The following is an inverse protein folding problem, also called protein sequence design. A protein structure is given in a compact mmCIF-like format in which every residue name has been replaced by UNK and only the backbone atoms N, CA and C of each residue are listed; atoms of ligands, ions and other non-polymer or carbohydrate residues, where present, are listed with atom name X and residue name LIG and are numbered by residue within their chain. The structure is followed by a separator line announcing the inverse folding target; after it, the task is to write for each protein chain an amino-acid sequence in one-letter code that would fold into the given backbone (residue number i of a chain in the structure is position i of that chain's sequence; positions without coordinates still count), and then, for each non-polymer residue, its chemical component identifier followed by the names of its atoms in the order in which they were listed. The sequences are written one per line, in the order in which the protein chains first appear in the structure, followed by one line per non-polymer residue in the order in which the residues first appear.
data_IF_877163975985
#
_entry.id   IF_877163975985
#
_cell.length_a   1.000
_cell.length_b   1.000
_cell.length_c   1.000
_cell.angle_alpha   90.00
_cell.angle_beta   90.00
_cell.angle_gamma   90.00
#
_symmetry.space_group_name_H-M   'P 1'
#
loop_
_entity.id
_entity.type
_entity.pdbx_description
1 polymer ?
#
# COMPACT_ATOMS: atom_id res chain seq x y z
N UNK A 1 -23.06 -20.37 -9.40
CA UNK A 1 -23.00 -18.80 -9.24
C UNK A 1 -21.94 -18.25 -10.29
N UNK A 2 -22.82 -17.27 -11.24
CA UNK A 2 -22.15 -16.69 -12.47
C UNK A 2 -20.85 -15.77 -11.92
N UNK A 3 -19.40 -16.65 -12.69
CA UNK A 3 -17.91 -15.66 -11.80
C UNK A 3 -17.63 -15.22 -12.89
N UNK A 4 -18.18 -14.14 -13.92
CA UNK A 4 -17.70 -14.05 -14.96
C UNK A 4 -17.43 -12.72 -15.55
N UNK A 5 -17.04 -11.72 -14.45
CA UNK A 5 -17.38 -10.49 -14.84
C UNK A 5 -16.03 -9.72 -13.33
N UNK A 6 -14.71 -10.24 -13.90
CA UNK A 6 -13.32 -9.26 -13.41
C UNK A 6 -14.11 -7.65 -14.18
N UNK A 7 -14.27 -6.86 -13.48
CA UNK A 7 -14.15 -5.28 -13.65
C UNK A 7 -13.61 -4.96 -15.31
N UNK A 8 -13.79 -5.07 -16.29
CA UNK A 8 -13.17 -5.54 -17.78
C UNK A 8 -12.45 -3.83 -18.01
N UNK A 9 -13.21 -3.15 -17.87
CA UNK A 9 -13.12 -1.19 -17.93
C UNK A 9 -11.56 -0.86 -16.65
N UNK A 10 -11.78 -1.75 -15.92
CA UNK A 10 -10.57 -1.58 -14.56
C UNK A 10 -9.12 -2.16 -15.18
N UNK A 11 -9.24 -3.84 -15.38
CA UNK A 11 -8.47 -3.85 -15.73
C UNK A 11 -7.65 -3.58 -17.28
N UNK A 12 -8.42 -3.24 -18.40
CA UNK A 12 -8.06 -2.73 -19.32
C UNK A 12 -7.17 -1.30 -18.84
N UNK A 13 -7.72 -0.35 -18.27
CA UNK A 13 -7.14 0.37 -18.13
C UNK A 13 -5.49 0.82 -17.25
N UNK A 14 -5.95 -0.15 -16.39
CA UNK A 14 -4.13 -0.97 -15.73
C UNK A 14 -3.58 -1.50 -16.37
N UNK A 15 -3.77 -2.23 -17.51
CA UNK A 15 -3.05 -2.97 -18.25
C UNK A 15 -2.46 -1.31 -19.68
N UNK A 16 -3.25 -0.52 -20.12
CA UNK A 16 -3.01 0.44 -20.42
C UNK A 16 -1.85 1.57 -19.97
N UNK A 17 -2.03 1.78 -18.58
CA UNK A 17 -1.01 2.47 -18.02
C UNK A 17 0.42 1.45 -17.93
N UNK A 18 0.42 0.05 -17.39
CA UNK A 18 1.35 -0.61 -17.24
C UNK A 18 2.13 -0.11 -18.31
N UNK A 19 1.57 -1.12 -19.73
CA UNK A 19 2.32 -0.65 -20.82
C UNK A 19 2.78 0.52 -21.18
N UNK A 20 2.02 2.14 -20.92
CA UNK A 20 2.50 2.67 -21.21
C UNK A 20 3.85 3.60 -20.19
N UNK A 21 3.75 3.04 -19.06
CA UNK A 21 4.64 3.80 -18.21
C UNK A 21 6.45 2.91 -18.61
N UNK A 22 5.91 1.13 -18.95
CA UNK A 22 7.07 0.47 -19.45
C UNK A 22 7.58 1.02 -20.64
N UNK A 23 6.72 1.22 -21.59
CA UNK A 23 7.68 1.53 -22.70
C UNK A 23 8.29 2.96 -22.38
N UNK A 24 7.69 4.08 -21.40
CA UNK A 24 8.52 5.28 -21.15
C UNK A 24 9.42 5.22 -20.60
N UNK A 25 9.72 4.41 -19.64
CA UNK A 25 10.64 4.26 -18.82
C UNK A 25 11.55 3.40 -19.51
N UNK A 26 11.41 2.28 -20.42
CA UNK A 26 12.04 1.96 -21.41
C UNK A 26 13.29 2.38 -22.07
N UNK A 27 12.25 3.63 -23.01
CA UNK A 27 12.75 4.15 -23.87
C UNK A 27 13.72 5.56 -23.57
N UNK A 28 13.44 6.22 -22.09
CA UNK A 28 14.29 6.82 -21.51
C UNK A 28 15.56 6.01 -20.92
N UNK A 29 15.55 5.13 -19.90
CA UNK A 29 16.40 4.77 -19.28
C UNK A 29 17.29 3.28 -19.67
N UNK A 30 16.28 3.12 -20.75
CA UNK A 30 17.19 1.65 -21.62
C UNK A 30 16.48 0.31 -20.70
N UNK A 31 16.48 -0.35 -21.09
CA UNK A 31 15.05 -1.68 -21.30
C UNK A 31 15.96 -2.30 -19.45
N UNK A 32 17.11 -2.65 -19.34
CA UNK A 32 18.07 -3.27 -18.17
C UNK A 32 18.16 -2.29 -17.16
N UNK A 33 17.97 -0.72 -17.10
CA UNK A 33 17.93 -0.13 -15.79
C UNK A 33 16.42 0.38 -15.71
N UNK A 34 15.51 0.59 -16.93
CA UNK A 34 14.03 0.48 -16.44
C UNK A 34 13.45 -1.21 -15.79
N UNK A 35 13.91 -1.66 -15.98
CA UNK A 35 13.56 -2.93 -15.50
C UNK A 35 13.67 -2.97 -14.02
N UNK A 36 15.26 -2.02 -13.66
CA UNK A 36 15.47 -2.62 -12.11
C UNK A 36 14.82 -1.41 -11.16
N UNK A 37 14.69 -0.26 -12.10
CA UNK A 37 14.03 1.03 -11.49
C UNK A 37 12.56 0.72 -11.41
N UNK A 38 12.00 -0.06 -12.20
CA UNK A 38 10.45 -0.21 -12.47
C UNK A 38 10.26 -1.11 -10.92
N UNK A 39 10.92 -2.53 -10.94
CA UNK A 39 11.20 -3.53 -10.31
C UNK A 39 10.97 -3.00 -8.72
N UNK A 40 11.99 -2.28 -8.41
CA UNK A 40 12.06 -1.26 -7.23
C UNK A 40 11.06 -0.72 -6.72
N UNK A 41 10.13 0.04 -7.30
CA UNK A 41 9.36 1.01 -7.06
C UNK A 41 8.34 0.29 -6.99
N UNK A 42 8.04 -1.11 -7.41
CA UNK A 42 6.87 -1.92 -7.08
C UNK A 42 7.44 -2.38 -5.73
N UNK A 43 8.31 -2.87 -5.65
CA UNK A 43 9.14 -3.19 -3.76
C UNK A 43 8.43 -2.49 -2.64
N UNK A 44 9.12 -1.26 -3.65
CA UNK A 44 8.26 0.39 -2.68
C UNK A 44 7.01 0.26 -2.20
N UNK A 45 6.03 -0.29 -3.43
CA UNK A 45 4.47 0.06 -3.56
C UNK A 45 3.83 -1.26 -2.45
N UNK A 46 4.57 -2.68 -2.72
CA UNK A 46 4.26 -3.70 -1.95
C UNK A 46 4.64 -3.84 -0.89
N UNK A 47 5.74 -3.27 -0.07
CA UNK A 47 6.49 -3.46 1.41
C UNK A 47 5.74 -2.36 1.82
N UNK A 48 4.91 -1.20 1.55
CA UNK A 48 4.21 -0.26 2.13
C UNK A 48 2.92 -0.68 2.16
N UNK A 49 2.18 -1.37 1.35
CA UNK A 49 1.16 -1.87 1.01
C UNK A 49 0.85 -2.80 2.03
N UNK A 50 1.68 -3.62 2.04
CA UNK A 50 1.85 -5.16 3.23
C UNK A 50 1.96 -4.30 4.93
N UNK A 51 2.68 -3.31 5.13
CA UNK A 51 2.92 -2.77 6.14
C UNK A 51 1.75 -1.96 7.07
N UNK A 52 0.93 -1.36 5.89
CA UNK A 52 -0.38 -0.77 6.16
C UNK A 52 -1.59 -1.83 6.73
N UNK A 53 -1.73 -3.43 5.68
CA UNK A 53 -1.95 -4.12 5.85
C UNK A 53 -1.97 -4.82 7.51
N UNK A 54 -0.94 -4.72 7.26
CA UNK A 54 -0.44 -5.86 8.99
C UNK A 54 -0.47 -4.76 10.35
N UNK A 55 0.06 -3.71 9.63
CA UNK A 55 -0.93 -2.14 10.89
C UNK A 55 -2.52 -2.36 11.35
N UNK A 56 -3.06 -2.25 9.90
CA UNK A 56 -4.99 -2.44 9.96
C UNK A 56 -5.01 -3.87 11.16
N UNK A 57 -4.23 -5.17 10.25
CA UNK A 57 -4.98 -6.03 11.34
C UNK A 57 -4.32 -5.98 12.52
N UNK A 58 -3.22 -5.32 13.33
CA UNK A 58 -3.35 -5.19 14.61
C UNK A 58 -3.72 -4.39 14.89
N UNK A 59 -4.48 -3.09 14.55
CA UNK A 59 -5.33 -2.28 15.08
C UNK A 59 -6.73 -2.46 15.24
N UNK A 60 -7.01 -3.82 14.34
CA UNK A 60 -8.62 -4.89 14.85
C UNK A 60 -8.30 -5.69 15.83
N UNK A 61 -7.25 -6.23 16.07
CA UNK A 61 -7.04 -7.07 17.00
C UNK A 61 -7.14 -6.82 18.33
N UNK A 62 -6.82 -5.28 18.13
CA UNK A 62 -6.70 -4.70 19.46
C UNK A 62 -8.06 -4.04 20.41
N UNK A 63 -8.89 -4.08 19.48
CA UNK A 63 -10.66 -3.90 19.76
C UNK A 63 -11.21 -4.99 19.61
N UNK A 64 -11.02 -6.17 19.34
CA UNK A 64 -11.36 -7.91 19.60
C UNK A 64 -11.35 -8.31 21.03
N UNK A 65 -9.88 -7.64 21.99
CA UNK A 65 -9.83 -8.38 22.68
C UNK A 65 -9.85 -10.25 23.30
N UNK A 66 -9.35 -10.66 21.96
CA UNK A 66 -9.40 -12.08 22.06
C UNK A 66 -7.89 -12.80 21.99
N UNK A 67 -7.43 -13.16 23.35
CA UNK A 67 -5.84 -13.55 23.39
C UNK A 67 -5.75 -14.64 22.70
N UNK A 68 -6.65 -15.62 22.74
CA UNK A 68 -5.96 -16.98 21.61
C UNK A 68 -5.38 -16.80 20.58
N UNK A 69 -5.23 -15.64 19.57
CA UNK A 69 -4.47 -16.14 18.68
C UNK A 69 -3.77 -14.50 18.56
N UNK A 70 -3.12 -14.32 19.26
CA UNK A 70 -2.31 -12.89 19.57
C UNK A 70 -0.73 -13.09 18.57
N UNK A 71 -0.16 -14.28 18.57
CA UNK A 71 0.86 -14.99 18.16
C UNK A 71 0.88 -14.51 16.85
N UNK A 72 -0.53 -15.30 15.93
CA UNK A 72 -0.58 -15.07 14.95
C UNK A 72 -0.87 -13.73 14.17
N UNK A 73 -1.41 -12.99 14.97
CA UNK A 73 -1.55 -11.49 14.52
C UNK A 73 -0.77 -10.37 14.91
N UNK A 74 0.29 -10.54 15.77
CA UNK A 74 0.93 -9.55 16.11
C UNK A 74 2.61 -9.99 15.47
N UNK A 75 2.73 -11.41 16.07
CA UNK A 75 4.41 -12.00 15.78
C UNK A 75 4.60 -12.31 14.34
N UNK A 76 3.84 -13.04 13.73
CA UNK A 76 3.72 -12.87 12.22
C UNK A 76 4.06 -12.20 11.50
N UNK A 77 3.02 -11.06 11.59
CA UNK A 77 2.95 -9.78 10.52
C UNK A 77 3.82 -8.68 10.75
N UNK A 78 4.96 -9.10 12.70
CA UNK A 78 5.60 -7.99 12.41
C UNK A 78 7.13 -8.54 12.00
N UNK A 79 7.28 -9.88 11.93
CA UNK A 79 8.80 -10.61 11.48
C UNK A 79 8.32 -10.54 9.73
N UNK A 80 7.41 -10.61 9.09
CA UNK A 80 7.00 -10.03 7.82
C UNK A 80 7.12 -8.87 7.15
N UNK A 81 6.73 -8.02 8.26
CA UNK A 81 7.14 -6.75 7.87
C UNK A 81 8.63 -6.41 8.00
N UNK A 82 9.62 -7.16 9.33
CA UNK A 82 10.88 -6.55 9.48
C UNK A 82 11.52 -7.43 7.81
N UNK A 83 10.31 -8.81 7.77
CA UNK A 83 11.60 -9.34 6.07
C UNK A 83 11.28 -8.40 4.70
N UNK A 84 10.41 -7.70 4.82
CA UNK A 84 9.95 -6.83 3.93
C UNK A 84 11.03 -5.99 3.81
N UNK A 85 11.49 -5.18 4.68
CA UNK A 85 12.29 -4.35 5.29
C UNK A 85 13.29 -4.17 4.62
N UNK A 86 13.88 -5.82 4.92
CA UNK A 86 15.03 -6.28 4.82
C UNK A 86 15.42 -6.76 3.47
N UNK A 87 14.54 -6.97 2.45
CA UNK A 87 14.52 -7.31 0.76
C UNK A 87 14.57 -5.93 0.61
N UNK A 88 13.56 -4.97 0.74
CA UNK A 88 13.78 -3.65 0.66
C UNK A 88 15.24 -3.15 0.05
N UNK A 89 15.68 -3.05 1.89
CA UNK A 89 17.17 -2.61 1.91
C UNK A 89 18.35 -2.98 0.95
N UNK A 90 18.10 -4.77 0.37
CA UNK A 90 18.62 -5.72 -0.04
C UNK A 90 18.72 -4.93 -1.54
N UNK A 91 17.47 -4.97 -2.05
CA UNK A 91 17.21 -4.47 -3.58
C UNK A 91 17.54 -3.01 -3.55
N UNK A 92 18.01 -2.17 -2.60
CA UNK A 92 18.62 -0.93 -2.61
C UNK A 92 20.11 -0.82 -2.90
N UNK A 93 20.56 -1.72 -2.23
CA UNK A 93 21.52 -1.86 -2.20
C UNK A 93 22.72 -2.97 -3.22
N UNK A 94 23.58 -2.86 -3.80
CA UNK A 94 24.34 -1.23 -3.89
C UNK A 94 23.65 0.13 -4.97
N UNK A 95 23.88 1.27 -4.54
CA UNK A 95 23.13 2.31 -5.04
C UNK A 95 24.14 2.79 -5.40
N UNK A 96 23.09 2.05 -7.12
CA UNK A 96 23.82 2.80 -8.51
C UNK A 96 22.69 3.52 -8.70
N UNK A 97 23.55 4.62 -9.29
CA UNK A 97 22.65 5.45 -9.73
C UNK A 97 21.97 5.21 -11.61
N UNK A 98 21.25 4.68 -11.41
CA UNK A 98 19.78 5.45 -11.64
C UNK A 98 18.80 4.53 -10.70
N UNK A 99 19.31 3.49 -9.71
CA UNK A 99 17.98 3.16 -8.74
C UNK A 99 17.41 4.17 -8.22
N UNK A 100 17.82 5.94 -7.60
CA UNK A 100 17.25 6.57 -6.97
C UNK A 100 16.19 7.39 -7.35
N UNK A 101 15.96 7.10 -8.89
CA UNK A 101 14.75 7.17 -9.41
C UNK A 101 13.00 6.06 -9.04
N UNK A 102 13.28 5.26 -8.61
CA UNK A 102 12.33 4.44 -8.42
C UNK A 102 11.89 5.06 -6.92
N UNK A 103 12.25 5.52 -5.85
CA UNK A 103 11.51 6.16 -4.69
C UNK A 103 10.76 7.68 -5.51
N UNK A 104 11.53 7.80 -6.43
CA UNK A 104 10.62 9.24 -7.60
C UNK A 104 9.23 9.00 -7.47
N UNK A 105 9.73 7.78 -8.54
CA UNK A 105 8.08 7.05 -9.29
C UNK A 105 7.56 6.87 -8.50
N UNK A 106 7.75 5.89 -7.22
CA UNK A 106 7.01 5.37 -6.55
C UNK A 106 6.28 6.50 -5.18
N UNK A 107 6.87 7.49 -5.64
CA UNK A 107 6.18 8.74 -4.63
C UNK A 107 5.29 9.36 -5.38
N UNK A 108 5.61 9.10 -6.85
CA UNK A 108 4.79 10.09 -7.99
C UNK A 108 3.34 9.06 -8.41
N UNK A 109 3.35 7.87 -8.20
CA UNK A 109 2.32 7.01 -7.98
C UNK A 109 1.50 7.40 -6.61
N UNK A 110 1.88 7.27 -5.39
CA UNK A 110 1.51 7.23 -3.42
C UNK A 110 0.90 8.57 -3.27
N UNK A 111 1.59 10.03 -3.68
CA UNK A 111 0.94 11.02 -3.83
C UNK A 111 -0.43 11.44 -4.38
N UNK A 112 -1.12 10.82 -5.68
CA UNK A 112 -2.23 11.06 -6.19
C UNK A 112 -3.50 10.22 -5.02
N UNK A 113 -2.44 9.07 -4.76
CA UNK A 113 -3.46 8.07 -3.83
C UNK A 113 -3.90 8.16 -2.52
N UNK A 114 -2.70 9.08 -1.90
CA UNK A 114 -2.76 9.89 -0.76
C UNK A 114 -3.97 10.98 -0.70
N UNK A 115 -3.41 11.79 -1.66
CA UNK A 115 -4.63 12.89 -2.37
C UNK A 115 -6.16 12.19 -2.24
N UNK A 116 -6.20 11.65 -3.44
CA UNK A 116 -7.63 11.04 -3.38
C UNK A 116 -8.30 10.29 -1.95
N UNK A 117 -7.41 9.59 -1.27
CA UNK A 117 -7.92 9.08 -0.29
C UNK A 117 -8.20 10.30 1.02
N UNK A 118 -7.53 11.24 1.28
CA UNK A 118 -7.78 12.44 1.63
C UNK A 118 -9.15 13.13 1.46
N UNK A 119 -8.94 13.46 -0.11
CA UNK A 119 -10.61 13.92 -0.29
C UNK A 119 -11.78 13.33 -0.10
N UNK A 120 -11.88 11.95 -0.62
CA UNK A 120 -12.74 10.74 -0.12
C UNK A 120 -12.83 10.81 1.69
N UNK A 121 -11.97 10.82 2.29
CA UNK A 121 -12.58 11.00 4.02
C UNK A 121 -12.93 12.09 3.89
N UNK A 122 -12.48 13.47 3.35
CA UNK A 122 -12.80 14.72 3.89
C UNK A 122 -14.10 14.79 3.22
N UNK A 123 -14.78 14.24 2.28
CA UNK A 123 -16.19 14.35 1.04
C UNK A 123 -17.11 13.59 2.34
N UNK A 124 -16.39 12.53 3.14
CA UNK A 124 -17.47 11.93 3.65
C UNK A 124 -17.31 12.67 5.18
N UNK A 125 -18.35 13.58 4.84
CA UNK A 125 -19.17 14.74 6.15
C UNK A 125 -19.80 14.03 7.29
N UNK A 126 -19.26 14.60 8.88
CA UNK A 126 -19.63 13.90 10.10
C UNK A 126 -20.62 12.98 10.15
N UNK A 127 -21.43 13.14 9.39
CA UNK A 127 -22.49 11.88 9.53
C UNK A 127 -22.19 10.32 10.09
N UNK A 128 -21.50 9.96 8.98
CA UNK A 128 -20.92 8.13 9.09
C UNK A 128 -19.75 8.21 10.35
N UNK A 129 -18.89 8.87 10.78
CA UNK A 129 -18.61 9.17 11.72
C UNK A 129 -18.32 8.73 13.13
N UNK A 130 -19.67 8.69 13.62
CA UNK A 130 -20.49 7.96 14.19
C UNK A 130 -20.61 6.63 14.19
N UNK A 131 -21.16 5.93 12.76
CA UNK A 131 -20.65 4.60 12.82
C UNK A 131 -19.61 4.04 12.37
N UNK A 132 -18.35 4.63 12.50
CA UNK A 132 -16.72 4.49 12.31
C UNK A 132 -16.27 4.37 13.94
N UNK A 133 -17.31 4.62 15.07
CA UNK A 133 -16.53 4.48 16.65
C UNK A 133 -15.80 5.58 16.98
N UNK A 134 -15.32 6.27 16.17
CA UNK A 134 -14.53 7.42 16.37
C UNK A 134 -15.25 8.42 17.62
N UNK A 135 -15.59 7.66 18.65
CA UNK A 135 -15.96 8.63 19.75
C UNK A 135 -16.71 7.79 20.39
N UNK A 136 -15.82 7.36 21.44
CA UNK A 136 -16.26 6.89 23.09
C UNK A 136 -15.67 7.82 23.88
N UNK A 137 -16.81 8.74 23.80
CA UNK A 137 -16.46 9.81 25.37
C UNK A 137 -18.19 10.77 25.74
N UNK A 138 -18.60 9.19 26.34
CA UNK A 138 -19.75 9.70 27.11
C UNK A 138 -19.06 9.52 28.27
N UNK A 139 -18.80 10.27 29.20
CA UNK A 139 -19.03 10.28 30.73
C UNK A 139 -20.71 10.18 31.63
N UNK A 140 -19.76 9.38 32.75
CA UNK A 140 -20.97 8.42 33.39
C UNK A 140 -22.52 9.62 33.26
N UNK A 141 -23.36 9.03 33.52
CA UNK A 141 -24.31 10.02 34.14
C UNK A 141 -24.72 9.88 35.53
N UNK A 142 -24.84 10.99 36.03
CA UNK A 142 -25.39 11.24 37.59
C UNK A 142 -26.89 12.67 37.07
#
# INVERSE_FOLDING_TARGET
MNGSRAPAKSVTLLAMLAVAVGLGTGLWLGPGEAFNVMTTAVLFGLVTAHTLMNISLMRLFRDEKKPAHAVQHFVLPFLATGLFWWVLYESVWPINLPLSWSVVIWAAVLIPVIVYVLVVIRGMGSAEGRQLGIRKTQPPVI
#
